data_IF_710428101449
#
_entry.id   IF_710428101449
#
_cell.length_a   1.000
_cell.length_b   1.000
_cell.length_c   1.000
_cell.angle_alpha   90.00
_cell.angle_beta   90.00
_cell.angle_gamma   90.00
#
_symmetry.space_group_name_H-M   'P 1'
#
loop_
_entity.id
_entity.type
_entity.pdbx_description
1 polymer ?
#
# COMPACT_ATOMS: atom_id res chain seq x y z
N UNK A 1 19.87 19.25 -0.82
CA UNK A 1 18.83 18.32 -0.71
C UNK A 1 18.25 19.13 -1.88
N UNK A 2 18.19 18.91 -3.54
CA UNK A 2 17.72 19.38 -4.73
C UNK A 2 16.15 19.78 -4.35
N UNK A 3 16.11 20.59 -5.42
CA UNK A 3 14.58 20.99 -5.86
C UNK A 3 13.87 19.92 -6.70
N UNK A 4 12.38 19.63 -5.62
CA UNK A 4 11.98 18.68 -6.52
C UNK A 4 10.86 18.89 -7.79
N UNK A 5 11.44 19.16 -8.78
CA UNK A 5 11.10 18.77 -10.09
C UNK A 5 10.77 17.48 -10.99
N UNK A 6 9.81 17.36 -11.74
CA UNK A 6 9.72 15.93 -12.61
C UNK A 6 9.84 16.39 -13.99
N UNK A 7 10.52 15.43 -14.67
CA UNK A 7 10.65 15.24 -15.79
C UNK A 7 10.07 13.87 -16.23
N UNK A 8 9.15 13.09 -16.52
CA UNK A 8 8.70 12.06 -16.54
C UNK A 8 8.30 11.78 -18.13
N UNK A 9 9.06 10.40 -18.60
CA UNK A 9 8.81 10.03 -19.92
C UNK A 9 7.76 9.16 -20.20
N UNK A 10 7.00 9.29 -21.23
CA UNK A 10 6.07 8.10 -21.27
C UNK A 10 4.88 7.75 -20.23
N UNK A 11 4.74 7.90 -19.43
CA UNK A 11 4.23 7.77 -17.94
C UNK A 11 2.86 7.50 -18.20
N UNK A 12 1.93 6.16 -17.42
CA UNK A 12 0.43 6.30 -17.40
C UNK A 12 -0.04 6.53 -16.32
N UNK A 13 -1.45 6.66 -16.41
CA UNK A 13 -1.95 7.51 -14.95
C UNK A 13 -2.43 6.11 -14.19
N UNK A 14 -3.10 4.86 -14.47
CA UNK A 14 -2.89 3.85 -13.72
C UNK A 14 -3.32 2.28 -14.71
N UNK A 15 -2.93 1.38 -13.76
CA UNK A 15 -2.70 0.25 -14.32
C UNK A 15 -3.63 0.07 -15.72
N UNK A 16 -5.21 0.53 -14.70
CA UNK A 16 -6.15 0.02 -15.80
C UNK A 16 -5.90 0.55 -16.93
N UNK A 17 -5.70 1.84 -17.20
CA UNK A 17 -6.01 2.56 -18.11
C UNK A 17 -5.18 1.87 -19.06
N UNK A 18 -4.04 1.27 -19.07
CA UNK A 18 -3.05 0.45 -19.83
C UNK A 18 -3.28 -0.74 -20.14
N UNK A 19 -3.72 -1.67 -19.01
CA UNK A 19 -4.10 -3.18 -18.95
C UNK A 19 -6.00 -3.01 -18.87
N UNK A 20 -7.07 -2.74 -19.49
CA UNK A 20 -8.34 -2.98 -19.10
C UNK A 20 -8.81 -3.90 -18.71
N UNK A 21 -9.08 -3.44 -17.30
CA UNK A 21 -9.98 -4.80 -16.27
C UNK A 21 -11.40 -4.86 -16.38
N UNK A 22 -11.98 -4.43 -17.89
CA UNK A 22 -13.26 -4.25 -17.85
C UNK A 22 -14.04 -5.55 -18.48
N UNK A 23 -12.62 -6.50 -18.96
CA UNK A 23 -13.13 -7.83 -19.27
C UNK A 23 -13.06 -9.01 -18.73
N UNK A 24 -12.91 -9.07 -17.19
CA UNK A 24 -12.44 -9.61 -16.28
C UNK A 24 -13.64 -10.00 -15.94
N UNK A 25 -13.22 -11.83 -15.49
CA UNK A 25 -14.55 -12.84 -15.03
C UNK A 25 -15.05 -12.37 -14.08
N UNK A 26 -14.43 -11.53 -12.95
CA UNK A 26 -14.92 -11.00 -11.64
C UNK A 26 -16.08 -9.99 -11.63
N UNK A 27 -16.55 -9.18 -12.87
CA UNK A 27 -17.01 -8.12 -13.41
C UNK A 27 -18.29 -8.64 -13.48
N UNK A 28 -18.67 -10.08 -13.82
CA UNK A 28 -19.53 -10.72 -13.73
C UNK A 28 -20.35 -11.44 -12.57
N UNK A 29 -20.06 -11.51 -11.97
CA UNK A 29 -20.17 -12.26 -10.44
C UNK A 29 -19.83 -11.72 -9.17
N UNK A 30 -19.14 -10.61 -9.42
CA UNK A 30 -18.36 -10.27 -7.71
C UNK A 30 -19.24 -9.47 -7.16
N UNK A 31 -19.95 -9.19 -5.82
CA UNK A 31 -20.62 -7.86 -5.17
C UNK A 31 -19.99 -6.42 -5.84
N UNK A 32 -20.25 -5.69 -5.85
CA UNK A 32 -19.56 -4.28 -5.55
C UNK A 32 -18.99 -3.67 -4.95
N UNK A 33 -19.68 -4.28 -3.63
CA UNK A 33 -18.97 -3.89 -2.30
C UNK A 33 -17.29 -4.34 -2.38
N UNK A 34 -17.48 -6.20 -2.45
CA UNK A 34 -16.32 -6.84 -2.43
C UNK A 34 -15.32 -5.91 -3.54
N UNK A 35 -15.66 -5.48 -4.93
CA UNK A 35 -14.79 -5.29 -5.92
C UNK A 35 -14.48 -3.67 -5.48
N UNK A 36 -15.11 -2.91 -5.00
CA UNK A 36 -14.38 -2.05 -4.25
C UNK A 36 -13.30 -2.32 -3.24
N UNK A 37 -13.41 -2.77 -1.63
CA UNK A 37 -12.54 -3.60 -1.82
C UNK A 37 -11.10 -3.66 -2.54
N UNK A 38 -11.58 -4.64 -3.15
CA UNK A 38 -10.54 -4.97 -3.94
C UNK A 38 -9.60 -4.23 -4.74
N UNK A 39 -10.23 -3.29 -5.24
CA UNK A 39 -10.26 -2.14 -6.29
C UNK A 39 -9.17 -0.77 -5.01
N UNK A 40 -9.58 -1.09 -3.73
CA UNK A 40 -8.97 -0.25 -2.86
C UNK A 40 -7.46 -0.61 -2.58
N UNK A 41 -7.21 -2.27 -2.72
CA UNK A 41 -5.60 -2.26 -3.24
C UNK A 41 -4.97 -1.56 -4.17
N UNK A 42 -5.31 -1.53 -5.62
CA UNK A 42 -5.10 -0.93 -6.33
C UNK A 42 -4.73 0.62 -6.27
N UNK A 43 -5.20 1.32 -5.12
CA UNK A 43 -5.10 2.95 -5.24
C UNK A 43 -4.09 3.52 -4.74
N UNK A 44 -2.94 2.73 -4.36
CA UNK A 44 -1.15 2.86 -4.15
C UNK A 44 -0.90 3.81 -5.67
N UNK A 45 -1.23 2.62 -6.59
CA UNK A 45 -0.76 2.46 -7.97
C UNK A 45 -1.40 3.46 -8.61
N UNK A 46 -2.50 4.40 -8.46
CA UNK A 46 -3.35 5.42 -8.88
C UNK A 46 -2.54 6.81 -9.08
N UNK A 47 -1.97 7.10 -10.20
CA UNK A 47 -1.01 7.98 -9.83
C UNK A 47 -1.79 9.62 -9.85
N UNK A 48 -3.12 9.15 -10.95
CA UNK A 48 -4.31 9.78 -10.66
C UNK A 48 -5.38 10.23 -9.57
N UNK A 49 -4.98 9.47 -8.05
CA UNK A 49 -5.61 9.96 -6.98
C UNK A 49 -4.41 10.88 -6.33
N UNK A 50 -3.54 10.36 -6.69
CA UNK A 50 -2.30 11.76 -6.04
C UNK A 50 -1.83 12.89 -6.79
N UNK A 51 -2.62 13.22 -7.92
CA UNK A 51 -2.29 14.26 -8.43
C UNK A 51 -2.20 15.32 -7.62
N UNK A 52 -3.12 15.48 -6.35
CA UNK A 52 -3.30 16.97 -5.47
C UNK A 52 -1.56 16.94 -4.78
N UNK A 53 -0.62 16.57 -4.97
CA UNK A 53 0.39 16.23 -4.34
C UNK A 53 1.52 17.09 -4.94
N UNK A 54 1.36 16.40 -6.46
CA UNK A 54 2.02 17.84 -7.26
C UNK A 54 1.81 19.05 -7.98
N UNK A 55 1.14 19.46 -7.11
CA UNK A 55 0.27 20.79 -7.62
C UNK A 55 1.03 21.78 -7.20
N UNK A 56 1.45 22.88 -8.10
CA UNK A 56 2.59 23.58 -8.40
C UNK A 56 4.27 23.19 -8.05
N UNK A 57 4.71 22.14 -8.31
CA UNK A 57 5.82 21.46 -8.64
C UNK A 57 5.79 21.74 -10.53
N UNK A 58 6.86 21.95 -11.04
CA UNK A 58 7.47 21.95 -11.79
C UNK A 58 7.51 20.61 -12.80
N UNK A 59 6.59 20.46 -13.67
CA UNK A 59 6.85 18.79 -14.41
C UNK A 59 6.52 19.34 -15.87
N UNK A 60 7.38 18.41 -16.43
CA UNK A 60 7.63 18.42 -17.99
C UNK A 60 7.27 17.17 -17.90
N UNK A 61 5.99 17.01 -18.82
CA UNK A 61 6.06 15.41 -19.17
C UNK A 61 6.31 14.79 -20.93
N UNK A 62 7.41 14.07 -20.92
CA UNK A 62 7.65 14.00 -22.16
C UNK A 62 7.09 12.77 -22.86
N UNK A 63 6.52 12.81 -24.08
CA UNK A 63 6.09 11.57 -24.59
C UNK A 63 6.13 11.47 -26.22
N UNK A 64 6.23 10.52 -26.79
CA UNK A 64 6.52 10.19 -28.06
C UNK A 64 4.83 10.35 -28.67
N UNK A 65 4.88 11.28 -30.06
CA UNK A 65 3.83 11.50 -30.12
C UNK A 65 2.90 9.98 -31.35
N UNK A 66 3.97 8.81 -31.52
CA UNK A 66 3.31 8.24 -31.71
C UNK A 66 3.59 6.79 -31.16
N UNK A 67 3.35 6.98 -30.11
CA UNK A 67 3.57 5.52 -28.76
C UNK A 67 2.13 5.12 -28.88
N UNK A 68 2.24 4.05 -29.81
CA UNK A 68 0.87 3.11 -29.04
C UNK A 68 0.77 1.49 -28.23
N UNK A 69 2.00 2.38 -27.40
CA UNK A 69 1.93 1.31 -26.09
C UNK A 69 1.36 1.94 -24.85
N UNK A 70 1.94 3.11 -24.68
CA UNK A 70 1.24 3.73 -23.71
C UNK A 70 0.93 5.44 -24.20
N UNK A 71 -0.30 5.55 -24.79
CA UNK A 71 -0.79 6.81 -25.45
C UNK A 71 -0.13 7.91 -24.73
N UNK A 72 0.15 8.88 -25.49
CA UNK A 72 0.19 10.69 -25.10
C UNK A 72 -0.98 10.95 -24.10
N UNK A 73 -2.43 10.25 -24.51
CA UNK A 73 -3.16 10.86 -23.71
C UNK A 73 -3.32 10.78 -22.42
N UNK A 74 -2.16 9.75 -21.68
CA UNK A 74 -1.72 10.00 -20.21
C UNK A 74 -1.54 10.94 -20.03
N UNK A 75 -0.28 11.55 -20.45
CA UNK A 75 0.64 12.65 -19.99
C UNK A 75 -0.60 13.93 -19.90
N UNK A 76 -1.28 14.09 -21.05
CA UNK A 76 -2.21 14.92 -21.67
C UNK A 76 -2.92 14.84 -20.00
N UNK A 77 -3.31 14.07 -19.83
CA UNK A 77 -4.45 13.85 -18.59
C UNK A 77 -4.07 14.11 -17.12
N UNK A 78 -2.69 13.76 -16.92
CA UNK A 78 -1.96 13.58 -15.90
C UNK A 78 -1.64 15.41 -15.76
N UNK A 79 -1.40 15.92 -17.32
CA UNK A 79 -1.07 17.73 -16.91
C UNK A 79 -2.17 18.84 -16.37
N UNK A 80 -3.42 17.97 -17.06
CA UNK A 80 -4.87 18.44 -17.06
C UNK A 80 -5.12 18.09 -15.46
N UNK A 81 -5.06 17.07 -15.20
CA UNK A 81 -5.38 16.89 -13.61
C UNK A 81 -4.70 18.13 -12.67
N UNK A 82 -3.50 17.79 -12.71
CA UNK A 82 -2.63 18.41 -11.90
C UNK A 82 -2.81 19.99 -12.06
N UNK A 83 -2.66 20.21 -13.09
CA UNK A 83 -3.81 21.70 -13.29
C UNK A 83 -4.83 21.99 -13.32
N UNK A 84 -5.85 21.07 -13.07
CA UNK A 84 -7.85 21.31 -11.90
C UNK A 84 -7.14 21.43 -10.43
N UNK A 85 -5.92 20.45 -9.91
CA UNK A 85 -5.73 20.72 -8.89
C UNK A 85 -5.05 21.83 -8.10
N UNK A 86 -4.33 22.41 -9.31
CA UNK A 86 -3.59 23.69 -9.17
C UNK A 86 -4.31 25.22 -9.33
N UNK A 87 -5.84 24.57 -10.00
CA UNK A 87 -6.85 25.84 -10.13
C UNK A 87 -6.50 27.12 -10.78
N UNK A 88 -5.35 26.50 -11.47
CA UNK A 88 -4.57 27.87 -12.29
C UNK A 88 -4.61 27.40 -13.83
N UNK A 89 -4.74 28.48 -14.96
CA UNK A 89 -5.02 27.80 -16.52
C UNK A 89 -3.44 27.12 -16.97
N UNK A 90 -2.71 28.40 -16.57
CA UNK A 90 -1.21 28.24 -16.91
C UNK A 90 -0.09 26.99 -15.54
N UNK A 91 -0.80 25.90 -15.02
CA UNK A 91 -0.13 24.89 -14.58
C UNK A 91 1.46 24.91 -14.88
N UNK A 92 1.85 24.94 -13.88
CA UNK A 92 3.55 24.38 -13.86
C UNK A 92 3.64 22.85 -14.51
N UNK A 93 2.29 21.73 -15.20
CA UNK A 93 2.93 21.05 -15.50
C UNK A 93 2.69 21.13 -16.95
N UNK A 94 4.08 20.93 -17.99
CA UNK A 94 3.42 21.00 -19.69
C UNK A 94 3.70 19.55 -20.35
N UNK A 95 3.22 19.52 -21.10
CA UNK A 95 3.42 18.34 -22.44
C UNK A 95 3.97 18.40 -23.37
N UNK A 96 5.12 17.92 -23.69
CA UNK A 96 6.13 17.67 -25.04
C UNK A 96 5.83 16.51 -25.68
N UNK A 97 4.97 16.86 -26.48
CA UNK A 97 5.13 15.31 -27.90
C UNK A 97 5.90 15.71 -28.33
N UNK A 98 6.53 14.66 -28.49
CA UNK A 98 7.56 14.46 -29.85
C UNK A 98 7.42 13.55 -31.13
N UNK A 99 7.00 14.57 -32.00
CA UNK A 99 6.09 13.97 -33.56
C UNK A 99 7.51 12.22 -33.64
N UNK A 100 6.72 11.70 -34.34
CA UNK A 100 7.87 10.41 -34.79
C UNK A 100 8.32 9.47 -34.34
N UNK A 101 8.18 9.67 -33.10
CA UNK A 101 8.79 9.00 -31.66
C UNK A 101 7.47 8.02 -31.28
N UNK A 102 8.10 6.52 -31.29
CA UNK A 102 6.68 6.16 -30.35
C UNK A 102 7.36 6.15 -28.33
N UNK A 103 7.25 4.55 -27.68
CA UNK A 103 7.37 4.59 -26.70
C UNK A 103 8.73 4.60 -26.21
N UNK A 104 9.68 4.44 -26.82
CA UNK A 104 11.32 4.39 -26.69
C UNK A 104 11.79 4.67 -27.58
N UNK A 105 12.88 5.96 -27.08
CA UNK A 105 13.83 6.67 -27.81
C UNK A 105 15.36 7.17 -26.66
N UNK A 106 16.08 7.28 -27.50
CA UNK A 106 17.57 6.91 -26.64
C UNK A 106 18.28 8.72 -25.52
N UNK A 107 17.44 9.51 -26.86
CA UNK A 107 17.59 10.85 -26.43
C UNK A 107 16.43 11.92 -25.46
N UNK A 108 15.58 10.95 -24.92
CA UNK A 108 14.80 12.05 -24.40
C UNK A 108 15.20 12.64 -23.14
N UNK A 109 15.57 12.53 -22.54
CA UNK A 109 16.78 13.45 -21.47
C UNK A 109 18.05 14.48 -21.42
N UNK A 110 18.30 13.85 -23.01
CA UNK A 110 19.56 15.10 -23.37
C UNK A 110 18.53 16.17 -24.27
N UNK A 111 17.29 15.79 -24.96
CA UNK A 111 16.40 16.79 -25.64
C UNK A 111 16.91 17.97 -25.14
N UNK A 112 16.83 19.53 -26.22
CA UNK A 112 17.29 20.70 -25.79
C UNK A 112 16.16 21.03 -25.00
N UNK A 113 14.63 20.61 -25.41
CA UNK A 113 13.40 20.78 -24.60
C UNK A 113 13.52 20.96 -23.50
N UNK A 114 13.91 19.42 -22.46
CA UNK A 114 14.30 19.00 -21.19
C UNK A 114 15.36 19.56 -20.50
N UNK A 115 16.70 19.92 -21.43
CA UNK A 115 17.02 21.09 -20.44
C UNK A 115 17.09 22.56 -20.47
N UNK A 116 16.40 23.13 -21.19
CA UNK A 116 16.33 23.99 -21.45
C UNK A 116 14.84 24.21 -20.03
N UNK A 117 13.87 23.47 -19.76
CA UNK A 117 12.72 23.27 -18.74
C UNK A 117 13.85 23.17 -17.42
N UNK A 118 14.87 22.83 -17.56
CA UNK A 118 15.70 22.22 -15.97
C UNK A 118 16.52 23.69 -15.82
N UNK A 119 16.69 24.21 -16.87
CA UNK A 119 17.85 25.59 -16.74
C UNK A 119 16.68 27.02 -16.31
N UNK A 120 15.37 26.64 -16.32
CA UNK A 120 14.68 27.79 -16.59
C UNK A 120 13.81 27.83 -15.13
N UNK A 121 13.86 26.50 -14.50
CA UNK A 121 13.31 26.22 -13.14
C UNK A 121 13.52 28.01 -12.20
N UNK A 122 11.93 27.33 -11.55
CA UNK A 122 11.65 28.99 -10.71
C UNK A 122 12.49 28.76 -9.52
N UNK A 123 13.12 29.47 -8.26
CA UNK A 123 13.48 29.47 -7.16
C UNK A 123 13.08 28.77 -6.19
N UNK A 124 13.53 27.83 -5.30
CA UNK A 124 13.23 27.12 -4.40
C UNK A 124 12.04 27.88 -3.02
N UNK A 125 10.54 27.59 -3.43
CA UNK A 125 9.96 28.40 -2.08
C UNK A 125 10.21 27.63 -0.94
N UNK A 126 10.29 28.18 0.16
CA UNK A 126 10.75 27.98 1.50
C UNK A 126 9.09 27.13 2.38
N UNK A 127 9.28 26.56 3.01
CA UNK A 127 8.37 25.47 3.80
C UNK A 127 7.03 26.78 3.85
N UNK A 128 7.16 27.84 4.41
CA UNK A 128 6.51 28.79 4.50
C UNK A 128 6.19 29.80 3.35
N UNK A 129 6.37 29.65 2.51
CA UNK A 129 5.48 30.31 1.31
C UNK A 129 4.63 29.11 0.57
N UNK A 130 5.14 27.77 0.63
CA UNK A 130 4.33 26.61 0.46
C UNK A 130 3.29 26.40 1.12
N UNK A 131 3.27 26.75 2.30
CA UNK A 131 2.43 26.26 3.57
C UNK A 131 1.24 27.80 3.22
N UNK A 132 1.47 28.85 3.20
CA UNK A 132 0.94 29.84 2.73
C UNK A 132 0.22 30.12 1.71
N UNK A 133 0.65 29.97 0.35
CA UNK A 133 0.07 29.19 -0.47
C UNK A 133 -1.13 28.55 -0.14
N UNK A 134 -0.96 27.02 -0.04
CA UNK A 134 -1.80 25.98 0.53
C UNK A 134 -1.50 24.87 -0.58
N UNK A 135 -1.75 23.74 0.14
CA UNK A 135 -1.98 22.67 -0.73
C UNK A 135 -2.51 21.31 -0.13
N UNK A 136 -2.97 20.52 -1.04
CA UNK A 136 -3.30 19.20 -0.67
C UNK A 136 -2.70 17.89 -0.72
N UNK A 137 -2.55 17.50 0.47
CA UNK A 137 -1.58 16.39 0.37
C UNK A 137 -2.63 15.22 0.36
N UNK A 138 -2.72 13.62 -0.43
CA UNK A 138 -3.22 12.65 -0.40
C UNK A 138 -2.29 11.41 -0.36
N UNK A 139 -2.65 10.60 0.18
CA UNK A 139 -2.29 9.37 0.25
C UNK A 139 -2.83 8.26 0.73
N UNK A 140 -3.11 6.91 -0.31
CA UNK A 140 -3.26 5.53 0.04
C UNK A 140 -2.58 4.85 1.04
N UNK A 141 -1.73 4.93 1.42
CA UNK A 141 -0.67 4.23 1.96
C UNK A 141 0.45 5.42 1.90
N UNK A 142 0.13 5.90 3.80
CA UNK A 142 1.31 6.56 3.99
C UNK A 142 2.85 6.26 4.24
N UNK A 143 3.23 4.76 4.15
CA UNK A 143 4.93 4.64 3.95
C UNK A 143 5.04 4.70 2.53
N UNK A 144 3.91 4.79 1.66
CA UNK A 144 4.68 4.80 0.27
C UNK A 144 4.78 6.30 -0.17
N UNK A 145 4.27 7.09 0.79
CA UNK A 145 3.88 8.47 0.52
C UNK A 145 4.77 9.76 1.09
N UNK A 146 5.79 10.29 0.37
CA UNK A 146 5.89 11.19 1.41
C UNK A 146 5.82 12.92 2.01
N UNK A 147 6.69 13.61 2.36
CA UNK A 147 5.70 14.69 2.71
C UNK A 147 5.98 15.82 1.81
N UNK A 148 5.06 16.99 2.28
CA UNK A 148 5.29 18.29 1.43
C UNK A 148 5.66 19.58 2.47
N UNK A 149 6.57 20.67 2.21
CA UNK A 149 6.62 21.64 3.39
C UNK A 149 6.49 21.41 4.62
N UNK A 150 7.01 20.12 5.00
CA UNK A 150 7.60 19.56 6.48
C UNK A 150 6.45 18.97 6.91
N UNK A 151 5.36 18.85 6.38
CA UNK A 151 4.28 18.03 7.28
C UNK A 151 3.69 16.65 6.27
N UNK A 152 3.32 15.28 6.93
CA UNK A 152 3.46 14.03 6.00
C UNK A 152 2.19 13.40 7.27
N UNK A 153 1.48 12.64 6.52
CA UNK A 153 0.65 11.75 7.06
C UNK A 153 0.87 10.63 7.00
N UNK A 154 1.30 10.37 8.79
CA UNK A 154 2.02 8.77 9.31
C UNK A 154 0.74 7.97 9.54
N UNK A 155 -0.39 8.05 9.90
CA UNK A 155 -1.37 7.05 9.95
C UNK A 155 -3.16 7.18 9.41
N UNK A 156 -3.85 6.00 8.69
CA UNK A 156 -4.74 6.69 8.42
C UNK A 156 -6.46 6.53 9.72
N UNK A 157 -7.38 6.66 9.66
CA UNK A 157 -8.39 6.34 10.33
C UNK A 157 -8.94 4.86 10.39
N UNK A 158 -9.08 4.81 9.02
CA UNK A 158 -9.79 3.15 8.13
C UNK A 158 -8.50 3.33 6.91
N UNK A 159 -7.65 2.27 7.37
CA UNK A 159 -6.86 1.56 6.07
C UNK A 159 -7.63 0.97 5.06
N UNK A 160 -7.32 1.53 3.49
CA UNK A 160 -7.44 1.13 2.64
C UNK A 160 -8.42 1.64 2.13
N UNK A 161 -8.63 3.21 2.65
CA UNK A 161 -9.23 3.95 1.98
C UNK A 161 -8.56 4.95 1.65
N UNK A 162 -8.32 6.03 0.87
CA UNK A 162 -7.59 7.28 0.11
C UNK A 162 -7.70 8.40 1.70
N UNK A 163 -6.70 9.20 1.71
CA UNK A 163 -6.78 10.25 3.08
C UNK A 163 -6.27 11.46 2.08
N UNK A 164 -6.73 12.19 2.58
CA UNK A 164 -6.24 13.93 2.27
C UNK A 164 -6.29 14.87 3.36
N UNK A 165 -5.06 15.66 3.18
CA UNK A 165 -4.54 16.79 3.92
C UNK A 165 -4.68 17.99 3.84
N UNK A 166 -5.25 18.87 3.81
CA UNK A 166 -5.44 19.77 3.29
C UNK A 166 -4.78 20.80 4.25
N UNK A 167 -3.85 21.69 3.44
CA UNK A 167 -2.95 22.90 4.19
C UNK A 167 -3.32 23.85 4.20
N UNK A 168 -4.39 24.94 4.75
CA UNK A 168 -4.38 26.41 4.33
C UNK A 168 -4.88 26.78 2.97
N UNK A 169 -6.04 25.06 2.66
CA UNK A 169 -6.42 25.15 1.42
C UNK A 169 -7.54 26.42 1.20
N UNK A 170 -7.32 27.14 -0.30
CA UNK A 170 -8.37 27.87 -0.38
C UNK A 170 -9.63 27.78 -0.33
N UNK A 171 -10.19 26.28 -0.22
CA UNK A 171 -11.67 26.73 -0.07
C UNK A 171 -11.65 26.84 1.39
N UNK A 172 -11.22 27.02 2.01
CA UNK A 172 -11.08 27.12 3.65
C UNK A 172 -10.78 28.43 3.84
N UNK A 173 -10.39 28.89 2.95
CA UNK A 173 -9.87 30.39 3.54
C UNK A 173 -11.67 31.25 4.06
N UNK A 174 -12.01 31.32 5.34
CA UNK A 174 -12.70 32.79 5.38
C UNK A 174 -11.80 34.16 5.70
N UNK A 175 -12.37 35.08 5.04
CA UNK A 175 -11.33 36.54 5.57
C UNK A 175 -10.88 37.15 6.83
N UNK A 176 -11.19 36.17 7.56
CA UNK A 176 -10.58 35.95 9.20
C UNK A 176 -9.40 34.54 9.36
N UNK A 177 -8.23 34.60 8.53
CA UNK A 177 -7.49 33.23 9.09
C UNK A 177 -6.09 34.02 9.42
N UNK A 178 -6.60 34.20 10.96
CA UNK A 178 -5.68 34.92 11.90
C UNK A 178 -4.53 33.77 12.59
N UNK A 179 -4.85 32.29 11.88
CA UNK A 179 -4.29 31.56 12.51
C UNK A 179 -2.77 31.25 11.65
N UNK A 180 -1.89 30.61 11.72
CA UNK A 180 -0.57 30.45 10.44
C UNK A 180 -0.50 29.05 9.73
N UNK A 181 -1.65 28.51 10.49
CA UNK A 181 -1.54 27.34 9.91
C UNK A 181 -3.03 26.33 9.78
N UNK A 182 -3.78 26.06 9.14
CA UNK A 182 -5.18 25.53 9.21
C UNK A 182 -5.01 24.54 8.60
N UNK A 183 -5.10 23.28 9.44
CA UNK A 183 -4.88 21.79 9.09
C UNK A 183 -6.69 21.14 8.71
N UNK A 184 -6.63 20.41 7.96
CA UNK A 184 -8.21 19.75 8.08
C UNK A 184 -7.76 18.57 6.74
N UNK A 185 -8.44 17.21 7.61
CA UNK A 185 -8.44 16.22 6.53
C UNK A 185 -9.46 14.77 6.68
N UNK A 186 -9.66 14.08 5.65
CA UNK A 186 -10.63 13.43 5.97
C UNK A 186 -9.51 11.34 5.50
N UNK A 187 -9.73 10.63 6.68
CA UNK A 187 -9.11 9.79 6.58
C UNK A 187 -7.62 9.47 6.71
N UNK A 188 -7.29 10.85 8.33
CA UNK A 188 -6.51 11.03 8.71
C UNK A 188 -6.33 11.10 10.01
N UNK A 189 -5.61 9.75 10.70
CA UNK A 189 -5.51 9.94 11.79
C UNK A 189 -4.47 10.69 12.68
N UNK A 190 -3.18 10.34 12.06
CA UNK A 190 -1.77 11.40 12.45
C UNK A 190 -1.46 11.84 11.86
N UNK A 191 -0.43 12.71 11.86
CA UNK A 191 0.48 13.54 10.76
C UNK A 191 1.34 13.30 11.91
N UNK A 192 2.91 14.31 11.24
CA UNK A 192 3.95 14.64 11.33
C UNK A 192 4.36 16.00 10.72
N UNK A 193 4.58 16.52 11.49
CA UNK A 193 4.89 18.39 11.50
C UNK A 193 6.41 18.51 11.44
N UNK A 194 7.48 19.11 11.09
CA UNK A 194 8.51 19.35 11.35
C UNK A 194 9.35 20.36 12.05
N UNK A 195 9.51 20.32 13.34
CA UNK A 195 9.91 21.24 14.28
C UNK A 195 10.47 22.33 13.58
N UNK A 196 10.50 23.83 13.82
CA UNK A 196 10.59 25.22 13.56
C UNK A 196 11.86 25.34 14.13
N UNK A 197 11.91 24.21 15.61
CA UNK A 197 13.38 24.68 16.38
C UNK A 197 14.30 23.28 16.29
N UNK A 198 14.13 22.75 15.54
CA UNK A 198 15.16 21.41 15.51
C UNK A 198 14.38 21.40 14.10
N UNK A 199 15.67 21.23 13.15
CA UNK A 199 15.88 20.73 11.74
C UNK A 199 16.09 19.16 11.03
N UNK A 200 16.09 18.66 12.67
CA UNK A 200 15.78 17.28 12.62
C UNK A 200 14.82 16.09 13.01
N UNK A 201 13.99 17.17 14.02
CA UNK A 201 13.02 16.39 14.57
C UNK A 201 11.31 16.72 14.30
N UNK A 202 10.78 15.31 14.24
CA UNK A 202 9.74 15.57 13.51
C UNK A 202 8.42 15.53 15.00
N UNK A 203 7.43 16.83 15.14
CA UNK A 203 6.10 16.59 15.91
C UNK A 203 5.49 15.75 15.23
N UNK A 204 4.92 14.75 16.21
CA UNK A 204 3.42 13.90 15.73
C UNK A 204 2.19 14.57 16.49
N UNK A 205 0.89 14.84 15.42
CA UNK A 205 0.06 15.36 16.00
C UNK A 205 -1.12 14.21 15.79
N UNK A 206 -1.71 14.62 16.81
CA UNK A 206 -3.05 13.26 16.31
C UNK A 206 -4.62 14.25 15.90
N UNK A 207 -5.28 13.81 15.49
CA UNK A 207 -6.52 14.54 14.84
C UNK A 207 -7.65 15.00 16.37
N UNK A 208 -8.28 15.79 16.39
CA UNK A 208 -9.14 16.21 17.30
C UNK A 208 -9.87 16.44 16.94
N UNK A 209 -11.52 16.14 17.56
CA UNK A 209 -12.58 16.13 16.74
C UNK A 209 -13.11 17.36 17.36
N UNK A 210 -14.09 18.74 16.71
CA UNK A 210 -14.44 18.07 15.12
C UNK A 210 -13.91 18.16 14.38
N UNK A 211 -12.58 18.72 14.06
CA UNK A 211 -11.48 19.30 13.33
C UNK A 211 -10.67 19.46 13.75
N UNK A 212 -9.23 19.28 13.24
CA UNK A 212 -7.97 19.69 13.45
C UNK A 212 -6.75 19.06 13.96
N UNK A 213 -5.52 19.49 14.56
CA UNK A 213 -4.71 18.36 14.92
C UNK A 213 -4.08 18.82 15.94
N UNK A 214 -4.01 18.42 17.02
CA UNK A 214 -2.76 18.77 18.50
C UNK A 214 -1.60 17.88 18.45
N UNK A 215 -0.58 18.11 19.01
CA UNK A 215 0.45 17.73 19.51
C UNK A 215 0.39 16.49 20.16
N UNK A 216 0.93 15.54 20.11
CA UNK A 216 0.80 14.62 21.27
C UNK A 216 1.44 14.72 22.29
N UNK A 217 0.69 14.86 23.64
CA UNK A 217 1.26 15.00 24.64
C UNK A 217 2.02 13.42 24.71
N UNK A 218 3.72 13.21 25.31
CA UNK A 218 4.15 12.04 25.62
C UNK A 218 4.10 11.54 27.02
N UNK A 219 3.71 12.78 27.66
CA UNK A 219 3.34 12.09 29.04
C UNK A 219 2.42 11.14 29.55
N UNK A 220 1.29 11.46 28.64
CA UNK A 220 -0.19 11.04 28.74
C UNK A 220 -0.36 9.20 28.35
N UNK A 221 0.33 8.99 27.14
CA UNK A 221 0.00 7.44 26.57
C UNK A 221 0.58 6.73 26.65
N UNK A 222 0.54 5.95 27.48
CA UNK A 222 1.17 4.51 27.61
C UNK A 222 2.04 4.41 25.79
N UNK A 223 3.06 3.26 25.98
CA UNK A 223 3.93 3.49 24.61
C UNK A 223 2.88 3.18 23.57
N UNK A 224 2.92 4.49 22.98
CA UNK A 224 2.14 4.82 21.39
C UNK A 224 3.47 3.69 20.41
N UNK A 225 2.48 2.64 20.46
CA UNK A 225 2.88 1.93 19.04
C UNK A 225 3.45 2.95 17.85
N UNK A 226 3.82 2.65 17.26
CA UNK A 226 4.55 3.34 15.88
C UNK A 226 3.69 2.77 15.08
N UNK A 227 3.23 3.33 14.45
CA UNK A 227 1.93 4.19 13.07
C UNK A 227 2.76 1.87 12.56
N UNK A 228 0.95 0.87 12.42
CA UNK A 228 1.76 -0.09 11.77
C UNK A 228 1.88 0.04 10.21
N UNK A 229 2.68 -0.75 9.81
CA UNK A 229 2.98 -1.02 8.71
C UNK A 229 1.73 -1.37 7.76
N UNK A 230 1.32 -0.60 6.97
CA UNK A 230 -0.12 -0.91 6.00
C UNK A 230 0.23 -1.82 4.85
N UNK A 231 -1.04 -2.67 4.72
CA UNK A 231 -0.85 -3.07 3.07
C UNK A 231 -1.54 -2.50 2.24
N UNK A 232 -1.98 -2.69 0.87
CA UNK A 232 -2.23 -3.78 0.49
C UNK A 232 -1.60 -5.18 0.89
N UNK A 233 -1.44 -6.14 0.04
CA UNK A 233 -0.69 -7.33 0.56
C UNK A 233 0.65 -7.66 -0.51
N UNK A 234 0.70 -6.68 -1.70
CA UNK A 234 1.93 -7.02 -2.12
C UNK A 234 2.98 -5.32 -1.43
N UNK A 235 2.49 -5.08 -0.27
CA UNK A 235 3.35 -4.42 0.36
C UNK A 235 4.61 -5.38 1.32
N UNK A 236 4.25 -6.76 1.22
CA UNK A 236 5.14 -7.93 1.89
C UNK A 236 6.56 -7.86 0.73
N UNK A 237 6.25 -7.85 -0.44
CA UNK A 237 7.29 -7.68 -1.18
C UNK A 237 8.24 -6.33 -1.13
N UNK A 238 8.08 -5.30 -0.34
CA UNK A 238 8.89 -4.28 0.07
C UNK A 238 9.35 -4.43 1.18
N UNK A 239 10.32 -5.55 1.54
CA UNK A 239 10.83 -6.27 2.54
C UNK A 239 12.33 -5.55 2.76
N UNK A 240 12.62 -5.00 4.20
CA UNK A 240 14.18 -4.01 4.12
C UNK A 240 15.17 -5.24 4.12
N UNK A 241 15.28 -6.57 4.36
CA UNK A 241 16.20 -7.48 4.09
C UNK A 241 15.70 -8.75 3.75
N UNK A 242 16.59 -10.05 3.60
CA UNK A 242 16.35 -11.23 3.23
C UNK A 242 14.54 -11.27 3.77
N UNK A 243 13.95 -12.52 2.98
CA UNK A 243 12.85 -12.94 3.56
C UNK A 243 13.18 -14.30 4.00
N UNK A 244 11.96 -14.52 4.91
CA UNK A 244 12.05 -15.70 5.41
C UNK A 244 10.88 -16.81 5.42
N UNK A 245 10.67 -17.41 4.87
CA UNK A 245 9.61 -18.67 4.75
C UNK A 245 9.82 -19.90 5.66
N UNK A 246 8.88 -19.89 6.34
CA UNK A 246 8.78 -20.64 7.74
C UNK A 246 7.77 -21.92 7.44
N UNK A 247 8.01 -22.73 7.50
CA UNK A 247 7.54 -24.13 6.90
C UNK A 247 7.29 -24.77 8.18
N UNK A 248 6.59 -25.99 8.31
CA UNK A 248 5.96 -27.13 9.29
C UNK A 248 7.69 -27.56 9.76
N UNK A 249 7.74 -27.83 10.80
CA UNK A 249 9.47 -28.99 11.41
C UNK A 249 8.75 -30.25 10.62
N UNK A 250 9.41 -31.08 10.15
CA UNK A 250 9.83 -32.42 9.70
C UNK A 250 8.86 -33.56 10.97
N UNK A 251 7.51 -33.60 11.07
CA UNK A 251 6.94 -34.84 11.51
C UNK A 251 6.70 -36.01 10.67
N UNK A 252 6.97 -35.94 9.19
CA UNK A 252 6.68 -36.64 7.99
C UNK A 252 6.57 -35.90 6.57
N UNK A 253 7.52 -36.09 5.61
CA UNK A 253 7.69 -35.29 4.98
C UNK A 253 6.55 -34.36 4.25
N UNK A 254 5.97 -33.25 4.62
CA UNK A 254 5.31 -32.44 4.32
C UNK A 254 5.54 -31.69 2.58
N UNK A 255 6.19 -32.59 1.47
CA UNK A 255 5.81 -32.31 0.34
C UNK A 255 5.26 -30.82 0.07
N UNK A 256 4.23 -31.00 0.12
CA UNK A 256 3.58 -29.40 -0.35
C UNK A 256 3.70 -28.32 0.52
N UNK A 257 4.01 -28.41 1.81
CA UNK A 257 4.42 -26.77 2.82
C UNK A 257 5.88 -26.26 2.07
N UNK A 258 6.73 -27.12 1.84
CA UNK A 258 8.01 -27.39 1.02
C UNK A 258 8.08 -26.43 -0.26
N UNK A 259 6.86 -27.74 -1.35
CA UNK A 259 6.62 -26.66 -2.98
C UNK A 259 6.27 -25.41 -2.72
N UNK A 260 5.47 -25.57 -2.10
CA UNK A 260 4.54 -24.24 -1.96
C UNK A 260 5.82 -22.87 -1.16
N UNK A 261 6.85 -23.08 -0.63
CA UNK A 261 7.80 -22.44 -0.20
C UNK A 261 8.73 -22.23 -1.64
N UNK A 262 8.98 -23.32 -2.12
CA UNK A 262 10.27 -23.35 -3.40
C UNK A 262 9.33 -22.44 -4.28
N UNK A 263 8.19 -22.66 -4.57
CA UNK A 263 7.52 -22.00 -5.39
C UNK A 263 7.46 -20.61 -5.15
N UNK A 264 7.31 -19.92 -3.95
CA UNK A 264 7.25 -18.38 -3.93
C UNK A 264 8.86 -18.38 -3.83
N UNK A 265 9.96 -18.74 -2.86
CA UNK A 265 11.11 -18.62 -3.19
C UNK A 265 11.50 -18.27 -5.00
N UNK A 266 11.31 -19.30 -5.91
CA UNK A 266 11.13 -19.48 -7.28
C UNK A 266 11.15 -17.79 -7.71
N UNK A 267 9.46 -17.23 -7.42
CA UNK A 267 9.36 -16.13 -8.10
C UNK A 267 9.52 -15.11 -7.71
N UNK A 268 10.21 -15.20 -6.24
CA UNK A 268 10.68 -13.46 -5.54
C UNK A 268 12.24 -13.60 -6.01
N UNK A 269 12.82 -14.16 -6.51
CA UNK A 269 14.37 -14.64 -7.43
C UNK A 269 14.06 -14.05 -8.92
N UNK A 270 13.20 -15.06 -9.43
CA UNK A 270 13.07 -14.66 -10.82
C UNK A 270 12.47 -13.25 -11.05
N UNK A 271 11.23 -12.58 -10.48
CA UNK A 271 10.68 -11.31 -10.63
C UNK A 271 11.05 -10.25 -9.81
N UNK A 272 11.92 -10.61 -8.43
CA UNK A 272 11.91 -9.71 -7.51
C UNK A 272 13.75 -9.29 -7.28
N UNK A 273 14.43 -10.13 -7.99
CA UNK A 273 15.44 -10.32 -7.67
C UNK A 273 15.51 -10.78 -5.63
N UNK A 274 14.89 -10.66 -5.42
CA UNK A 274 15.04 -11.31 -3.69
C UNK A 274 15.57 -12.10 -3.13
N UNK A 275 16.45 -11.97 -2.28
CA UNK A 275 16.81 -13.48 -1.44
C UNK A 275 15.62 -14.03 -0.71
N UNK A 276 15.98 -14.94 -0.35
CA UNK A 276 14.83 -15.52 0.61
C UNK A 276 15.90 -17.01 1.35
N UNK A 277 15.10 -16.81 2.74
CA UNK A 277 15.62 -18.26 3.33
C UNK A 277 14.25 -19.07 3.60
N UNK A 278 14.69 -20.49 3.58
CA UNK A 278 13.31 -21.41 3.93
C UNK A 278 14.03 -22.11 5.20
N UNK A 279 13.10 -22.26 6.17
CA UNK A 279 13.49 -22.27 7.72
C UNK A 279 12.27 -23.49 8.13
N UNK A 280 12.35 -24.20 9.06
CA UNK A 280 11.39 -24.68 9.74
C UNK A 280 11.34 -24.09 11.07
N UNK A 281 9.93 -24.42 11.37
CA UNK A 281 9.28 -23.61 12.44
C UNK A 281 9.79 -22.87 13.33
N UNK A 282 10.63 -24.46 13.92
CA UNK A 282 11.48 -24.50 15.39
C UNK A 282 12.87 -23.05 15.15
N UNK A 283 13.15 -23.31 14.07
CA UNK A 283 14.20 -22.35 14.05
C UNK A 283 14.08 -21.12 13.79
N UNK A 284 12.84 -20.68 13.10
CA UNK A 284 11.79 -19.39 13.29
C UNK A 284 11.58 -18.88 14.71
N UNK A 285 11.37 -19.58 15.54
CA UNK A 285 10.41 -19.41 16.63
C UNK A 285 12.25 -19.17 17.50
N UNK A 286 13.39 -19.78 17.41
CA UNK A 286 14.17 -20.01 18.25
C UNK A 286 14.91 -18.40 17.53
N UNK A 287 15.06 -17.97 16.16
CA UNK A 287 15.58 -16.64 15.84
C UNK A 287 14.61 -15.43 16.08
N UNK A 288 12.91 -16.01 16.63
CA UNK A 288 12.44 -14.54 16.96
C UNK A 288 12.89 -14.62 18.46
N UNK A 289 12.82 -15.47 18.96
CA UNK A 289 13.22 -15.28 20.40
C UNK A 289 14.89 -14.68 21.04
N UNK A 290 15.49 -15.20 20.30
CA UNK A 290 17.51 -14.68 20.62
C UNK A 290 17.07 -13.11 19.66
N UNK A 291 15.58 -12.74 19.11
CA UNK A 291 16.12 -11.17 18.09
C UNK A 291 16.95 -11.22 17.09
N UNK A 292 17.17 -12.64 16.32
CA UNK A 292 18.20 -12.82 15.28
C UNK A 292 17.45 -12.84 13.80
N UNK A 293 15.92 -13.23 13.88
CA UNK A 293 14.97 -13.07 12.92
C UNK A 293 15.56 -11.91 11.88
N UNK A 294 15.68 -10.75 12.06
CA UNK A 294 15.93 -9.53 11.35
C UNK A 294 14.50 -8.50 10.82
N UNK A 295 14.87 -8.41 10.26
CA UNK A 295 13.65 -6.93 10.08
C UNK A 295 12.89 -7.41 8.57
N UNK A 296 13.55 -8.15 8.02
CA UNK A 296 12.63 -8.97 6.28
C UNK A 296 11.36 -9.75 6.78
N UNK A 297 10.67 -9.43 5.96
CA UNK A 297 9.45 -10.22 5.85
C UNK A 297 9.58 -11.56 5.68
N UNK A 298 8.35 -12.09 6.97
CA UNK A 298 8.18 -13.09 7.07
C UNK A 298 6.93 -13.79 6.15
N UNK A 299 7.19 -14.72 5.27
CA UNK A 299 5.87 -15.69 4.81
C UNK A 299 5.66 -16.76 5.82
N UNK A 300 4.97 -17.21 6.55
CA UNK A 300 4.72 -18.42 6.99
C UNK A 300 3.41 -19.05 6.26
N UNK A 301 3.89 -20.40 6.40
CA UNK A 301 2.79 -21.46 5.38
C UNK A 301 2.43 -22.15 6.29
N UNK A 302 1.29 -22.45 6.53
CA UNK A 302 0.58 -23.50 7.40
C UNK A 302 -0.10 -23.48 8.70
N UNK A 303 -0.87 -24.17 9.17
CA UNK A 303 -2.08 -23.76 10.47
C UNK A 303 -1.46 -24.05 11.91
N UNK A 304 -1.84 -23.67 12.55
CA UNK A 304 -1.52 -24.37 14.01
C UNK A 304 -0.77 -25.84 14.22
N UNK A 305 -1.85 -26.86 13.85
CA UNK A 305 -1.90 -28.41 13.68
C UNK A 305 -0.44 -28.61 13.56
N UNK A 306 0.20 -28.10 12.33
CA UNK A 306 1.45 -28.76 11.91
C UNK A 306 2.37 -27.65 11.65
N UNK A 307 1.94 -26.46 12.25
CA UNK A 307 3.58 -24.90 12.42
C UNK A 307 3.24 -24.37 13.20
N UNK A 308 4.38 -24.41 14.33
CA UNK A 308 4.28 -24.25 15.71
C UNK A 308 4.71 -23.11 15.72
N UNK A 309 4.80 -22.18 14.56
CA UNK A 309 5.44 -20.32 14.39
C UNK A 309 3.74 -20.21 14.01
N UNK A 310 2.63 -20.45 13.31
CA UNK A 310 1.84 -20.11 12.94
C UNK A 310 0.77 -20.65 14.35
N UNK A 311 0.68 -21.33 15.39
CA UNK A 311 0.10 -21.16 16.39
C UNK A 311 0.64 -20.66 17.78
N UNK A 312 2.26 -20.21 17.72
CA UNK A 312 2.24 -18.94 18.47
C UNK A 312 2.30 -17.85 18.10
N UNK A 313 2.03 -16.96 16.46
CA UNK A 313 1.20 -16.30 16.26
C UNK A 313 -0.16 -15.78 16.52
N UNK A 314 -0.73 -17.14 16.35
CA UNK A 314 -2.26 -16.85 16.53
C UNK A 314 -2.22 -17.21 17.93
N UNK A 315 -1.64 -17.84 18.70
CA UNK A 315 -1.85 -17.26 20.56
C UNK A 315 -1.74 -15.37 20.99
N UNK A 316 -0.44 -14.78 20.10
CA UNK A 316 -0.43 -14.01 20.26
C UNK A 316 -1.90 -12.84 20.43
N UNK A 317 -2.76 -13.26 19.28
CA UNK A 317 -3.97 -12.63 19.02
C UNK A 317 -3.94 -11.12 18.25
N UNK A 318 -2.70 -10.73 17.58
CA UNK A 318 -2.29 -9.52 17.45
C UNK A 318 -3.36 -8.96 15.87
N UNK A 319 -4.10 -9.96 15.45
CA UNK A 319 -4.88 -10.00 14.19
C UNK A 319 -6.14 -10.81 14.82
N UNK A 320 -7.66 -10.96 14.62
CA UNK A 320 -8.70 -11.16 14.63
C UNK A 320 -9.00 -12.46 13.44
N UNK A 321 -7.77 -13.05 13.61
CA UNK A 321 -7.81 -14.84 13.05
C UNK A 321 -7.78 -15.81 14.27
N UNK A 322 -8.78 -16.78 14.18
CA UNK A 322 -8.13 -18.16 15.23
C UNK A 322 -8.79 -19.48 14.50
N UNK A 323 -7.85 -20.24 14.65
CA UNK A 323 -7.98 -21.62 14.06
C UNK A 323 -8.43 -22.37 15.33
N UNK A 324 -9.86 -22.69 15.64
CA UNK A 324 -10.46 -23.21 16.66
C UNK A 324 -10.15 -24.89 16.55
N UNK A 325 -9.69 -25.30 15.36
CA UNK A 325 -9.70 -27.03 15.31
C UNK A 325 -9.20 -27.33 14.03
N UNK A 326 -8.57 -28.27 13.59
CA UNK A 326 -8.59 -28.36 12.12
C UNK A 326 -9.31 -28.41 11.15
N UNK A 327 -9.51 -27.37 10.31
CA UNK A 327 -10.35 -26.88 9.02
C UNK A 327 -11.42 -26.42 9.47
N UNK A 328 -11.14 -25.32 10.64
CA UNK A 328 -12.01 -24.51 10.67
C UNK A 328 -11.26 -22.99 10.83
N UNK A 329 -11.27 -21.79 10.34
CA UNK A 329 -11.57 -20.39 10.52
C UNK A 329 -12.59 -19.43 11.43
N UNK A 330 -11.90 -18.76 12.15
CA UNK A 330 -12.92 -17.48 12.43
C UNK A 330 -12.17 -16.26 12.46
N UNK A 331 -13.03 -15.51 11.54
CA UNK A 331 -12.58 -14.04 11.92
C UNK A 331 -13.31 -13.54 12.47
N UNK A 332 -12.78 -11.77 13.25
CA UNK A 332 -13.47 -11.58 13.96
C UNK A 332 -14.75 -12.16 14.74
N UNK A 333 -14.40 -12.90 15.51
CA UNK A 333 -15.09 -13.44 16.81
C UNK A 333 -16.06 -14.58 15.93
N UNK A 334 -17.07 -14.11 15.43
CA UNK A 334 -18.00 -14.69 14.86
C UNK A 334 -18.53 -15.06 13.29
N UNK A 335 -17.56 -14.90 12.76
CA UNK A 335 -17.60 -15.06 10.82
C UNK A 335 -16.54 -16.60 11.02
N UNK A 336 -17.40 -18.06 11.10
CA UNK A 336 -16.86 -18.72 10.84
C UNK A 336 -16.42 -19.70 9.54
N UNK A 337 -15.92 -20.08 9.09
CA UNK A 337 -15.33 -20.53 7.62
C UNK A 337 -14.67 -21.69 7.96
N UNK A 338 -15.71 -23.16 7.79
CA UNK A 338 -15.56 -24.42 7.74
C UNK A 338 -15.65 -25.02 6.34
N UNK A 339 -15.57 -24.65 5.12
CA UNK A 339 -15.92 -24.72 3.94
C UNK A 339 -14.44 -25.66 3.63
N UNK A 340 -14.56 -27.12 2.81
CA UNK A 340 -13.57 -27.68 2.11
C UNK A 340 -13.11 -26.68 1.39
N UNK A 341 -11.86 -26.78 0.99
CA UNK A 341 -11.02 -26.47 0.12
C UNK A 341 -10.98 -24.57 0.31
N UNK A 342 -11.41 -24.18 1.72
CA UNK A 342 -10.99 -22.75 2.24
C UNK A 342 -9.78 -22.66 2.19
N UNK A 343 -9.10 -21.49 1.99
CA UNK A 343 -7.43 -21.25 1.96
C UNK A 343 -7.90 -19.53 2.24
N UNK A 344 -7.09 -18.96 3.42
CA UNK A 344 -6.62 -17.93 3.95
C UNK A 344 -5.35 -17.78 3.59
N UNK A 345 -5.57 -16.22 2.78
CA UNK A 345 -4.08 -15.28 3.23
C UNK A 345 -4.01 -14.34 3.80
N UNK A 346 -3.53 -13.57 4.58
CA UNK A 346 -3.27 -12.99 5.81
C UNK A 346 -2.19 -12.43 5.51
N UNK A 347 -2.08 -10.78 5.58
CA UNK A 347 -0.88 -9.78 6.15
C UNK A 347 -1.24 -10.00 7.89
N UNK A 348 0.10 -10.02 8.48
CA UNK A 348 0.44 -9.77 9.91
C UNK A 348 1.05 -9.13 10.75
N UNK A 349 1.05 -8.08 11.79
CA UNK A 349 2.02 -7.54 12.33
C UNK A 349 3.58 -8.84 12.24
N UNK A 350 4.60 -7.86 11.68
CA UNK A 350 6.14 -8.66 11.95
C UNK A 350 5.97 -8.79 13.61
N UNK A 351 6.72 -9.83 14.06
CA UNK A 351 6.41 -10.28 15.08
C UNK A 351 7.82 -9.33 15.97
N UNK A 352 9.00 -8.70 15.57
CA UNK A 352 9.95 -8.22 16.18
C UNK A 352 10.29 -6.68 15.99
N UNK A 353 9.85 -5.92 14.34
CA UNK A 353 10.08 -5.02 13.84
C UNK A 353 8.87 -4.17 12.76
N UNK A 354 8.08 -3.19 13.68
CA UNK A 354 7.20 -2.45 13.23
C UNK A 354 6.30 -2.12 12.04
N UNK A 355 7.32 -1.63 11.19
CA UNK A 355 7.50 -1.09 9.98
C UNK A 355 7.49 -2.05 8.78
N UNK A 356 7.84 -3.63 9.08
CA UNK A 356 7.93 -4.94 8.44
C UNK A 356 6.58 -5.94 8.47
N UNK A 357 6.48 -6.62 7.93
CA UNK A 357 5.58 -7.65 7.48
C UNK A 357 5.68 -9.13 7.74
N UNK A 358 4.61 -9.41 8.26
CA UNK A 358 4.81 -10.63 8.37
C UNK A 358 3.00 -11.27 7.32
N UNK A 359 3.05 -12.53 6.81
CA UNK A 359 2.28 -12.65 5.67
C UNK A 359 1.71 -14.43 6.11
N UNK A 360 0.73 -14.92 6.80
CA UNK A 360 0.21 -15.97 6.90
C UNK A 360 -0.44 -16.45 5.71
N UNK A 361 -0.17 -17.75 5.01
CA UNK A 361 -0.84 -18.66 4.07
C UNK A 361 -1.33 -19.78 4.81
N UNK A 362 -2.34 -20.08 4.93
CA UNK A 362 -2.99 -21.49 5.32
C UNK A 362 -4.54 -21.91 4.60
N UNK A 363 -4.29 -23.55 5.20
CA UNK A 363 -6.24 -24.24 4.53
C UNK A 363 -6.60 -24.25 5.57
N UNK A 364 -7.90 -24.73 5.24
CA UNK A 364 -8.99 -25.71 5.57
C UNK A 364 -8.50 -27.23 5.55
N UNK A 365 -8.09 -27.80 4.15
CA UNK A 365 -7.28 -28.40 3.64
C UNK A 365 -6.43 -28.51 2.84
N UNK A 366 -5.45 -29.50 2.11
CA UNK A 366 -4.77 -29.34 0.80
C UNK A 366 -4.81 -28.67 0.16
N UNK A 367 -6.09 -28.62 -0.55
CA UNK A 367 -6.67 -27.48 -1.91
C UNK A 367 -7.16 -26.08 -1.45
N UNK A 368 -7.67 -25.82 0.15
CA UNK A 368 -7.27 -24.54 0.40
C UNK A 368 -6.15 -23.41 0.78
N UNK A 369 -5.17 -24.92 1.33
CA UNK A 369 -3.38 -24.15 0.96
C UNK A 369 -3.31 -23.71 -0.45
N UNK A 370 -3.22 -25.06 -1.10
CA UNK A 370 -2.90 -24.30 -2.57
C UNK A 370 -3.72 -23.39 -3.26
N UNK A 371 -4.60 -23.04 -3.02
CA UNK A 371 -5.39 -21.82 -3.53
C UNK A 371 -5.23 -20.65 -2.95
N UNK A 372 -4.69 -20.78 -1.64
CA UNK A 372 -4.51 -19.03 -0.77
C UNK A 372 -2.98 -19.06 -1.09
N UNK A 373 -2.06 -20.10 -1.51
CA UNK A 373 -0.58 -20.17 -2.20
C UNK A 373 -0.38 -19.20 -3.34
N UNK A 374 -1.83 -19.47 -4.28
CA UNK A 374 -1.31 -18.95 -5.62
C UNK A 374 -2.17 -17.24 -5.79
N UNK A 375 -2.94 -16.63 -4.64
CA UNK A 375 -2.55 -15.14 -3.92
C UNK A 375 -2.02 -14.95 -3.80
N UNK A 376 -0.40 -15.50 -3.40
CA UNK A 376 0.77 -14.79 -3.11
C UNK A 376 0.97 -13.35 -3.86
N UNK A 377 1.11 -12.26 -3.99
CA UNK A 377 1.69 -11.21 -4.91
C UNK A 377 3.14 -11.15 -5.96
N UNK A 378 2.99 -12.12 -6.68
CA UNK A 378 4.07 -12.04 -7.17
C UNK A 378 4.15 -11.01 -8.53
N UNK A 379 3.01 -10.70 -8.88
CA UNK A 379 2.91 -9.15 -10.04
C UNK A 379 1.62 -8.12 -9.71
N UNK A 380 2.49 -6.85 -10.47
CA UNK A 380 1.91 -5.62 -10.33
C UNK A 380 0.41 -6.10 -10.75
N UNK A 381 -0.61 -5.02 -10.40
CA UNK A 381 -1.78 -4.88 -10.59
C UNK A 381 -2.81 -5.76 -10.07
N UNK A 382 -2.55 -7.12 -9.35
CA UNK A 382 -2.97 -7.85 -8.58
C UNK A 382 -3.88 -7.41 -7.40
N UNK A 383 -5.18 -7.03 -7.42
CA UNK A 383 -5.68 -6.58 -6.34
C UNK A 383 -6.60 -7.32 -4.82
N UNK A 384 -5.28 -7.19 -4.29
CA UNK A 384 -5.82 -7.95 -2.89
C UNK A 384 -4.95 -7.35 -1.88
N UNK A 385 -6.28 -7.37 -0.94
CA UNK A 385 -5.80 -6.38 0.23
C UNK A 385 -5.53 -6.54 1.54
N UNK A 386 -5.10 -6.74 3.00
CA UNK A 386 -4.46 -7.00 3.82
C UNK A 386 -4.70 -8.53 3.87
N UNK A 387 -6.23 -8.79 3.46
CA UNK A 387 -6.32 -10.20 4.32
C UNK A 387 -7.48 -10.75 3.20
N UNK A 388 -7.52 -12.33 2.35
CA UNK A 388 -8.54 -12.97 1.62
C UNK A 388 -8.83 -14.41 1.63
N UNK A 389 -9.81 -14.47 1.94
CA UNK A 389 -10.35 -16.00 2.11
C UNK A 389 -10.98 -16.94 0.94
N UNK A 390 -10.00 -18.17 0.04
CA UNK A 390 -10.39 -18.64 -1.52
C UNK A 390 -11.32 -19.42 -1.20
N UNK A 391 -11.86 -19.96 -2.49
CA UNK A 391 -12.12 -21.15 -2.12
C UNK A 391 -12.74 -21.61 -3.31
N UNK A 392 -12.83 -23.15 -3.36
CA UNK A 392 -12.76 -23.62 -4.95
C UNK A 392 -13.95 -22.80 -6.22
N UNK A 393 -14.69 -22.25 -5.64
CA UNK A 393 -15.57 -21.06 -6.43
C UNK A 393 -14.81 -20.15 -7.62
N UNK A 394 -13.42 -19.73 -6.72
CA UNK A 394 -12.42 -18.89 -7.53
C UNK A 394 -11.99 -19.41 -8.40
N UNK A 395 -11.70 -20.75 -8.77
CA UNK A 395 -11.61 -21.04 -10.30
C UNK A 395 -12.62 -20.55 -11.39
N UNK A 396 -13.91 -20.32 -10.99
CA UNK A 396 -14.72 -19.65 -12.14
C UNK A 396 -15.15 -18.70 -12.18
N UNK A 397 -15.43 -18.05 -11.27
CA UNK A 397 -16.00 -16.81 -10.31
C UNK A 397 -15.30 -15.75 -10.72
N UNK A 398 -13.46 -16.13 -10.50
CA UNK A 398 -12.59 -15.05 -10.17
C UNK A 398 -12.99 -14.63 -8.83
N UNK A 399 -12.76 -13.16 -8.63
CA UNK A 399 -12.73 -12.75 -6.83
C UNK A 399 -14.51 -13.06 -6.33
N UNK A 400 -15.46 -13.24 -7.38
CA UNK A 400 -16.57 -13.33 -6.61
C UNK A 400 -16.23 -15.06 -5.78
N UNK A 401 -15.68 -15.83 -6.25
CA UNK A 401 -15.62 -16.95 -5.15
C UNK A 401 -14.29 -16.82 -3.81
N UNK A 402 -14.19 -15.56 -3.91
CA UNK A 402 -13.78 -15.32 -2.35
C UNK A 402 -14.76 -15.51 -1.44
N UNK A 403 -14.82 -16.46 -0.28
CA UNK A 403 -15.53 -16.00 0.89
C UNK A 403 -15.82 -15.26 1.55
N UNK A 404 -14.48 -14.46 2.21
CA UNK A 404 -13.95 -12.77 2.21
C UNK A 404 -12.85 -12.30 1.81
N UNK A 405 -12.96 -11.04 2.18
CA UNK A 405 -11.35 -10.07 1.43
C UNK A 405 -11.76 -8.92 2.64
N UNK A 406 -10.25 -8.20 3.18
CA UNK A 406 -10.70 -6.82 3.58
C UNK A 406 -9.25 -6.24 3.70
N UNK A 407 -9.35 -4.85 4.59
CA UNK A 407 -7.96 -4.44 5.21
C UNK A 407 -8.17 -4.48 6.89
N UNK A 408 -7.10 -4.51 7.30
CA UNK A 408 -7.39 -5.13 8.90
C UNK A 408 -7.33 -3.07 9.04
N UNK A 409 -7.62 -2.98 10.43
CA UNK A 409 -7.84 -1.67 10.92
C UNK A 409 -6.64 -0.44 11.48
N UNK A 410 -6.45 0.15 12.11
CA UNK A 410 -5.05 1.18 12.22
C UNK A 410 -4.19 0.24 13.30
N UNK A 411 -4.78 -0.66 14.29
CA UNK A 411 -4.32 -1.13 15.44
C UNK A 411 -4.62 -2.73 14.80
N UNK A 412 -4.53 -3.40 13.57
CA UNK A 412 -4.74 -4.82 13.51
C UNK A 412 -6.00 -5.11 13.24
N UNK A 413 -6.48 -4.84 14.10
CA UNK A 413 -8.38 -5.36 14.38
C UNK A 413 -9.22 -5.10 12.91
N UNK A 414 -10.53 -5.79 13.01
CA UNK A 414 -11.68 -6.22 12.20
C UNK A 414 -12.02 -5.11 11.53
N UNK A 415 -11.98 -4.64 10.61
CA UNK A 415 -12.43 -2.90 9.70
C UNK A 415 -13.59 -3.51 9.49
N UNK A 416 -14.35 -3.32 9.84
CA UNK A 416 -16.10 -3.40 8.99
C UNK A 416 -16.36 -3.11 8.19
N UNK A 417 -15.77 -1.69 7.66
CA UNK A 417 -16.23 -0.76 6.77
C UNK A 417 -15.50 -0.78 5.62
N UNK A 418 -14.25 -1.83 5.86
CA UNK A 418 -13.05 -2.11 4.55
C UNK A 418 -13.21 -3.53 4.24
N UNK A 419 -14.08 -4.34 4.63
CA UNK A 419 -13.93 -6.20 4.74
C UNK A 419 -15.37 -6.65 4.07
N UNK A 420 -15.60 -7.58 3.73
CA UNK A 420 -16.75 -8.00 2.94
C UNK A 420 -16.80 -9.74 3.29
N UNK A 421 -17.63 -10.25 3.78
CA UNK A 421 -18.24 -11.67 3.66
C UNK A 421 -19.19 -11.98 3.18
N UNK A 422 -18.73 -13.00 2.22
CA UNK A 422 -20.24 -13.57 1.36
C UNK A 422 -21.58 -14.23 2.42
N UNK A 423 -20.93 -14.54 3.65
CA UNK A 423 -21.85 -15.07 4.56
C UNK A 423 -21.53 -14.44 6.21
#
# INVERSE_FOLDING_TARGET
>A
MGDCTVVAASGWLTIQHYVPYTDCISNRYADPALMGILFSSLAPYHNDLHSSNLSDIPILAVHGADDDNVPPRHSRAHAALISSWAGEKDSMAKVLEVPKKGHWWDDVLSSSAVVDFIQKLPPRQSWDEQRKKGYTLTTANPQECGGRAGIRIVELDSPGRLARLDVNARQWKSDQTAEPLDIRGMNVRRIAIKSLQSSQHFETYVKCRPYGFSPINNSVLGPLAAPRAYGPMIRILSSPASFHLVIPSSREDQPQHLSIAKRIAHDLYVYHKADCEIIPDHEGLERVAKGQIGPGSIIIIGRPENNRYTEWMAAERKIPIQFPTNGVMIINKDKVVYDRGAGLISLHPHPTHSGSLSLLIAGNDELGLELAARLFPTRTGVPLPDWAIVCPRSRWQGANGLIGAGFWGSEWEYNEAMSWMDR
#
